data_IF_575141623280
#
_entry.id   IF_575141623280
#
_cell.length_a   1.000
_cell.length_b   1.000
_cell.length_c   1.000
_cell.angle_alpha   90.00
_cell.angle_beta   90.00
_cell.angle_gamma   90.00
#
_symmetry.space_group_name_H-M   'P 1'
#
loop_
_entity.id
_entity.type
_entity.pdbx_description
1 polymer ?
#
# COMPACT_ATOMS: atom_id res chain seq x y z
N UNK A 1 -15.16 -12.84 9.49
CA UNK A 1 -14.65 -13.53 8.93
C UNK A 1 -12.74 -13.22 9.03
N UNK A 2 -12.13 -14.05 9.16
CA UNK A 2 -10.39 -13.32 9.39
C UNK A 2 -9.85 -13.29 7.89
N UNK A 3 -9.67 -12.43 7.69
CA UNK A 3 -8.92 -12.30 6.40
C UNK A 3 -7.42 -13.02 6.31
N UNK A 4 -7.52 -14.30 5.81
CA UNK A 4 -6.00 -15.17 5.56
C UNK A 4 -5.35 -14.73 4.45
N UNK A 5 -4.03 -13.85 4.98
CA UNK A 5 -2.89 -13.05 4.19
C UNK A 5 -2.39 -14.46 3.10
N UNK A 6 -2.91 -15.40 3.39
CA UNK A 6 -1.90 -16.63 2.48
C UNK A 6 -2.53 -16.82 1.25
N UNK A 7 -3.32 -16.01 0.25
CA UNK A 7 -3.58 -15.58 -0.93
C UNK A 7 -3.13 -14.39 -1.64
N UNK A 8 -2.36 -13.59 -0.61
CA UNK A 8 -1.53 -12.22 -1.37
C UNK A 8 -0.24 -12.31 -1.75
N UNK A 9 -0.33 -12.47 -2.77
CA UNK A 9 0.65 -12.39 -3.54
C UNK A 9 2.06 -11.70 -3.19
N UNK A 10 3.27 -12.05 -2.86
CA UNK A 10 4.54 -11.39 -2.42
C UNK A 10 4.86 -9.50 -2.45
N UNK A 11 4.12 -9.76 -3.77
CA UNK A 11 3.66 -8.06 -4.07
C UNK A 11 2.92 -7.19 -3.73
N UNK A 12 1.59 -7.70 -3.36
CA UNK A 12 0.59 -7.59 -2.64
C UNK A 12 0.76 -6.79 -1.04
N UNK A 13 1.67 -7.82 -0.41
CA UNK A 13 2.35 -7.35 0.83
C UNK A 13 2.96 -6.77 1.06
N UNK A 14 4.11 -5.97 -0.13
CA UNK A 14 4.86 -5.40 -0.29
C UNK A 14 4.15 -3.82 -0.60
N UNK A 15 3.67 -3.60 -1.68
CA UNK A 15 2.78 -2.43 -2.07
C UNK A 15 2.33 -2.32 -0.40
N UNK A 16 1.48 -3.14 0.38
CA UNK A 16 0.32 -2.57 1.30
C UNK A 16 1.77 -2.11 2.44
N UNK A 17 2.77 -2.71 2.63
CA UNK A 17 3.76 -2.57 3.57
C UNK A 17 4.17 -0.72 3.61
N UNK A 18 4.64 -0.61 1.79
CA UNK A 18 5.22 0.74 1.62
C UNK A 18 4.03 1.68 1.83
N UNK A 19 2.82 1.28 1.54
CA UNK A 19 2.06 2.38 1.32
C UNK A 19 1.55 2.89 2.93
N UNK A 20 1.44 2.02 3.67
CA UNK A 20 1.67 1.91 5.40
C UNK A 20 2.73 2.67 6.26
N UNK A 21 3.92 3.05 5.67
CA UNK A 21 4.89 3.80 6.13
C UNK A 21 4.45 5.01 6.04
N UNK A 22 4.22 5.01 4.40
CA UNK A 22 4.13 6.53 4.18
C UNK A 22 2.20 7.41 4.79
N UNK A 23 1.76 6.35 4.72
CA UNK A 23 0.66 6.60 4.84
C UNK A 23 0.58 8.19 6.68
N UNK A 24 -0.41 8.52 5.98
CA UNK A 24 -1.44 9.51 5.51
C UNK A 24 -1.20 10.27 3.87
N UNK A 25 -0.19 10.29 3.36
CA UNK A 25 0.48 10.47 2.28
C UNK A 25 0.20 9.63 0.88
N UNK A 26 -0.13 9.75 -0.36
CA UNK A 26 -0.20 9.28 -1.46
C UNK A 26 1.43 8.84 -2.12
N UNK A 27 1.74 7.94 -1.67
CA UNK A 27 2.78 6.84 -2.52
C UNK A 27 2.85 6.73 -3.79
N UNK A 28 4.08 7.03 -4.37
CA UNK A 28 4.49 6.14 -5.76
C UNK A 28 4.62 5.37 -5.91
N UNK A 29 4.25 3.88 -6.25
CA UNK A 29 4.53 2.80 -6.06
C UNK A 29 5.06 2.45 -7.68
N UNK A 30 6.23 2.46 -8.16
CA UNK A 30 7.03 2.12 -9.23
C UNK A 30 7.31 0.66 -9.13
N UNK A 31 7.40 -0.18 -9.91
CA UNK A 31 7.70 -2.07 -10.14
C UNK A 31 8.94 -2.05 -9.18
N UNK A 32 9.82 -0.96 -9.96
CA UNK A 32 11.53 -1.20 -9.60
C UNK A 32 11.72 -0.67 -7.70
N UNK A 33 10.11 -0.63 -7.39
CA UNK A 33 10.90 -0.41 -5.75
C UNK A 33 10.12 -1.56 -5.14
N UNK A 34 9.47 -2.88 -5.84
CA UNK A 34 9.26 -3.54 -5.32
C UNK A 34 9.42 -5.14 -5.52
N UNK A 35 10.31 -4.86 -6.59
CA UNK A 35 10.75 -5.86 -7.68
C UNK A 35 11.79 -5.81 -8.02
N UNK A 36 13.12 -5.21 -7.53
CA UNK A 36 14.15 -4.44 -8.10
C UNK A 36 15.03 -6.10 -8.36
N UNK A 37 14.65 -6.81 -8.11
CA UNK A 37 15.41 -8.32 -8.24
C UNK A 37 14.47 -8.95 -10.23
N UNK A 38 14.10 -8.57 -10.22
CA UNK A 38 13.20 -8.89 -11.50
C UNK A 38 12.73 -7.49 -12.84
N UNK A 39 13.85 -6.26 -12.64
CA UNK A 39 13.80 -5.63 -13.22
C UNK A 39 13.65 -5.74 -14.83
N UNK A 40 13.83 -7.01 -15.41
CA UNK A 40 13.61 -7.59 -17.01
C UNK A 40 12.35 -8.44 -17.02
N UNK A 41 12.14 -8.82 -15.96
CA UNK A 41 10.66 -10.05 -16.22
C UNK A 41 9.38 -9.50 -16.24
N UNK A 42 8.93 -9.29 -18.08
CA UNK A 42 7.88 -8.35 -18.10
C UNK A 42 6.62 -9.37 -17.42
N UNK A 43 6.30 -10.65 -16.92
CA UNK A 43 5.54 -11.57 -16.28
C UNK A 43 5.49 -11.11 -15.08
N UNK A 44 6.40 -10.65 -14.53
CA UNK A 44 6.47 -10.18 -13.15
C UNK A 44 5.72 -9.01 -13.41
N UNK A 45 6.16 -8.34 -14.14
CA UNK A 45 5.58 -6.83 -14.34
C UNK A 45 3.97 -6.81 -14.49
N UNK A 46 3.73 -7.60 -15.52
CA UNK A 46 2.06 -8.25 -15.83
C UNK A 46 1.06 -8.30 -14.54
N UNK A 47 2.10 -8.98 -13.77
CA UNK A 47 1.52 -9.74 -12.27
C UNK A 47 1.04 -8.58 -11.22
N UNK A 48 2.23 -7.52 -11.41
CA UNK A 48 2.66 -6.63 -11.00
C UNK A 48 1.01 -5.33 -10.79
N UNK A 49 1.20 -4.70 -11.99
CA UNK A 49 -0.20 -4.53 -12.57
C UNK A 49 -1.38 -4.90 -12.05
N UNK A 50 -1.59 -6.02 -12.62
CA UNK A 50 -2.68 -7.24 -12.11
C UNK A 50 -3.24 -7.38 -10.63
N UNK A 51 -2.06 -7.30 -9.63
CA UNK A 51 -2.34 -7.14 -8.03
C UNK A 51 -2.62 -5.47 -7.66
N UNK A 52 -1.82 -4.35 -8.24
CA UNK A 52 -2.49 -3.13 -8.10
C UNK A 52 -3.83 -2.82 -8.46
N UNK A 53 -4.43 -3.56 -10.13
CA UNK A 53 -5.89 -3.20 -9.79
C UNK A 53 -6.78 -3.76 -9.26
N UNK A 54 -6.18 -5.28 -8.30
CA UNK A 54 -7.10 -6.11 -8.12
C UNK A 54 -7.44 -5.59 -6.41
N UNK A 55 -6.28 -5.00 -5.96
CA UNK A 55 -6.05 -3.95 -4.49
C UNK A 55 -6.95 -2.75 -4.48
N UNK A 56 -6.71 -2.45 -5.83
CA UNK A 56 -8.63 -1.22 -6.09
C UNK A 56 -9.08 -1.39 -6.20
N UNK A 57 -9.67 -2.50 -6.96
CA UNK A 57 -11.03 -3.02 -7.03
C UNK A 57 -11.36 -3.28 -6.32
N UNK A 58 -10.68 -4.19 -5.13
CA UNK A 58 -11.41 -4.32 -3.81
C UNK A 58 -11.33 -3.21 -2.56
N UNK A 59 -11.55 -1.93 -3.19
CA UNK A 59 -10.91 -1.21 -2.00
C UNK A 59 -9.70 -0.76 -1.13
N UNK A 60 -9.11 -1.53 -1.27
CA UNK A 60 -8.27 -1.24 -0.14
C UNK A 60 -7.06 -0.58 -0.32
N UNK A 61 -6.82 -0.25 -1.45
CA UNK A 61 -5.88 1.03 -2.12
C UNK A 61 -6.47 2.02 -3.26
N UNK A 62 -6.64 3.29 -3.07
CA UNK A 62 -7.11 4.19 -3.59
C UNK A 62 -5.78 4.91 -4.61
N UNK A 63 -6.13 5.27 -5.68
CA UNK A 63 -5.05 6.22 -6.36
C UNK A 63 -5.36 7.53 -6.39
N UNK A 64 -3.99 8.51 -6.24
CA UNK A 64 -4.38 9.94 -6.18
C UNK A 64 -4.96 10.62 -7.38
N UNK A 65 -6.08 11.65 -7.30
CA UNK A 65 -6.20 12.30 -8.74
C UNK A 65 -5.17 13.13 -8.84
N UNK A 66 -4.91 12.91 -10.54
CA UNK A 66 -3.94 13.39 -10.80
C UNK A 66 -2.46 12.69 -10.82
N UNK A 67 -2.52 11.41 -10.28
CA UNK A 67 -1.07 10.91 -10.19
C UNK A 67 -1.80 9.16 -11.00
N UNK A 68 -1.01 8.51 -11.97
CA UNK A 68 -1.45 7.27 -12.43
C UNK A 68 -0.43 6.41 -12.00
N UNK A 69 0.67 6.50 -10.88
CA UNK A 69 1.41 5.72 -9.98
C UNK A 69 1.45 5.97 -8.30
N UNK A 70 0.76 7.19 -8.07
CA UNK A 70 0.87 7.16 -6.52
C UNK A 70 -0.96 6.57 -6.12
N UNK A 71 -0.60 6.13 -4.89
CA UNK A 71 -1.41 5.32 -4.49
C UNK A 71 -1.68 5.69 -2.70
N UNK A 72 -2.69 5.49 -2.17
CA UNK A 72 -3.11 5.58 -0.61
C UNK A 72 -3.69 4.34 -0.07
N UNK A 73 -4.27 4.18 0.96
CA UNK A 73 -4.83 3.36 1.91
C UNK A 73 -5.70 3.71 1.86
N UNK A 74 -7.21 2.69 1.83
CA UNK A 74 -8.39 3.40 1.93
C UNK A 74 -8.66 2.90 3.72
N UNK A 75 -9.96 2.98 3.96
CA UNK A 75 -10.15 2.49 5.45
C UNK A 75 -10.11 0.93 5.38
N UNK A 76 -10.47 0.61 4.24
CA UNK A 76 -10.48 -1.10 4.45
C UNK A 76 -9.21 -1.36 3.90
N UNK A 77 -8.27 -0.73 3.44
CA UNK A 77 -7.21 -1.21 3.52
C UNK A 77 -6.37 -0.75 4.94
N UNK A 78 -6.65 0.20 5.27
CA UNK A 78 -6.10 0.05 6.65
C UNK A 78 -6.56 -0.91 7.85
N UNK A 79 -7.91 -1.44 7.52
CA UNK A 79 -8.06 -2.09 8.35
C UNK A 79 -7.62 -4.02 7.82
N UNK A 80 -7.04 -4.30 6.97
CA UNK A 80 -5.93 -5.27 7.29
C UNK A 80 -4.87 -5.06 7.80
N UNK A 81 -4.38 -4.37 8.68
CA UNK A 81 -3.56 -3.69 9.56
C UNK A 81 -4.00 -3.89 10.76
N UNK A 82 -3.05 -3.98 12.05
CA UNK A 82 -3.29 -4.43 13.49
C UNK A 82 -3.34 -2.75 14.18
N UNK A 83 -3.13 -3.24 15.18
CA UNK A 83 -3.19 -1.89 16.33
C UNK A 83 -1.91 -1.56 15.94
N UNK A 84 -0.79 -1.77 15.47
CA UNK A 84 0.61 -1.07 15.25
C UNK A 84 0.67 0.13 13.75
N UNK A 85 -0.12 0.14 13.10
CA UNK A 85 -1.02 0.94 12.31
C UNK A 85 -1.78 2.09 13.32
N UNK A 86 -2.09 1.45 13.89
CA UNK A 86 -2.93 3.19 14.44
C UNK A 86 -2.59 3.50 15.45
N UNK A 87 -1.28 2.73 15.99
CA UNK A 87 -0.54 3.73 17.08
C UNK A 87 0.10 4.50 16.40
N UNK A 88 1.02 3.74 15.17
CA UNK A 88 1.85 4.76 13.88
C UNK A 88 0.99 6.04 13.82
N UNK A 89 -0.02 5.86 13.26
CA UNK A 89 -0.96 6.94 12.59
C UNK A 89 -1.05 8.05 14.12
N UNK A 90 -1.46 7.30 15.13
CA UNK A 90 -1.83 8.20 16.50
C UNK A 90 0.05 9.14 17.22
N UNK A 91 0.61 8.14 16.97
CA UNK A 91 2.37 8.90 17.08
C UNK A 91 2.22 10.12 16.11
N UNK A 92 1.98 9.85 14.82
CA UNK A 92 1.96 11.32 13.95
C UNK A 92 0.99 12.24 14.16
N UNK A 93 -0.22 11.85 14.34
CA UNK A 93 -0.85 13.36 14.67
C UNK A 93 -0.62 13.85 16.01
N UNK A 94 0.36 13.15 16.78
CA UNK A 94 0.99 13.85 18.29
C UNK A 94 2.09 14.20 18.11
N UNK A 95 2.69 13.92 16.76
CA UNK A 95 4.03 14.42 16.58
C UNK A 95 3.73 16.14 16.26
N UNK A 96 2.64 16.74 14.90
CA UNK A 96 1.85 17.16 14.86
C UNK A 96 1.10 18.35 15.59
N UNK A 97 0.31 17.58 16.69
CA UNK A 97 0.33 18.43 17.98
C UNK A 97 1.42 19.05 18.59
N UNK A 98 2.63 18.65 18.40
CA UNK A 98 3.99 19.07 19.32
C UNK A 98 4.42 20.48 18.43
N UNK A 99 4.11 21.03 17.21
CA UNK A 99 4.24 21.83 16.22
C UNK A 99 3.19 23.34 16.69
N UNK A 100 3.14 23.93 18.00
CA UNK A 100 2.59 24.86 17.90
C UNK A 100 2.76 25.68 19.09
#
# INVERSE_FOLDING_TARGET
>A
MSVSFTQFDKSAVVILKVLAQHFPTPTEIGFNDICPESEGDVHKRAAHIGTLAFLRHEDIIAHEVGSASSFILTQAGLALFNEDIFKHLAEQLNDDAHII
#
